data_IF_855275873370
#
_entry.id   IF_855275873370
#
_cell.length_a   1.000
_cell.length_b   1.000
_cell.length_c   1.000
_cell.angle_alpha   90.00
_cell.angle_beta   90.00
_cell.angle_gamma   90.00
#
_symmetry.space_group_name_H-M   'P 1'
#
loop_
_entity.id
_entity.type
_entity.pdbx_description
1 polymer ?
#
# COMPACT_ATOMS: atom_id res chain seq x y z
N UNK A 1 -6.23 16.59 -4.97
CA UNK A 1 -5.52 16.83 -3.90
C UNK A 1 -6.19 15.49 -2.93
N UNK A 2 -5.04 14.41 -3.58
CA UNK A 2 -5.57 13.47 -3.04
C UNK A 2 -5.35 12.80 -1.56
N UNK A 3 -6.34 12.73 -0.59
CA UNK A 3 -5.86 12.46 0.69
C UNK A 3 -6.44 10.79 1.25
N UNK A 4 -5.38 10.15 1.45
CA UNK A 4 -5.95 8.56 1.74
C UNK A 4 -6.46 8.95 2.70
N UNK A 5 -7.37 8.73 2.82
CA UNK A 5 -8.46 9.02 3.93
C UNK A 5 -9.50 7.80 3.73
N UNK A 6 -9.77 7.06 4.62
CA UNK A 6 -11.21 5.91 4.85
C UNK A 6 -10.87 4.85 3.59
N UNK A 7 -10.20 3.61 4.33
CA UNK A 7 -10.76 2.23 4.06
C UNK A 7 -10.04 1.67 5.53
N UNK A 8 -10.50 0.98 6.34
CA UNK A 8 -10.47 -0.37 7.03
C UNK A 8 -10.35 -1.08 6.25
N UNK A 9 -9.13 -2.17 5.71
CA UNK A 9 -8.15 -3.13 5.20
C UNK A 9 -9.30 -4.41 5.62
N UNK A 10 -10.28 -4.94 5.26
CA UNK A 10 -11.19 -5.86 4.82
C UNK A 10 -11.16 -6.64 3.78
N UNK A 11 -10.82 -8.23 3.33
CA UNK A 11 -10.55 -8.90 2.39
C UNK A 11 -10.83 -8.22 0.79
N UNK A 12 -12.57 -8.16 1.24
CA UNK A 12 -12.90 -7.16 0.36
C UNK A 12 -12.39 -5.75 -0.37
N UNK A 13 -11.50 -4.88 0.46
CA UNK A 13 -11.50 -3.82 -0.03
C UNK A 13 -10.04 -4.00 -0.47
N UNK A 14 -9.20 -4.96 -0.20
CA UNK A 14 -7.91 -5.39 -0.56
C UNK A 14 -7.95 -6.10 -1.86
N UNK A 15 -9.04 -6.64 -2.28
CA UNK A 15 -9.31 -6.90 -4.05
C UNK A 15 -9.33 -5.85 -4.58
N UNK A 16 -10.31 -5.06 -3.70
CA UNK A 16 -10.69 -3.66 -4.60
C UNK A 16 -9.34 -2.90 -5.25
N UNK A 17 -8.65 -2.77 -3.68
CA UNK A 17 -7.33 -1.71 -4.37
C UNK A 17 -6.15 -2.30 -5.17
N UNK A 18 -6.61 -3.71 -5.18
CA UNK A 18 -5.74 -4.87 -6.29
C UNK A 18 -6.10 -4.78 -7.26
N UNK A 19 -7.08 -4.43 -7.33
CA UNK A 19 -7.99 -4.25 -9.42
C UNK A 19 -7.66 -3.25 -10.24
N UNK A 20 -7.58 -1.93 -9.03
CA UNK A 20 -7.59 -0.64 -9.33
C UNK A 20 -5.87 -0.24 -9.51
N UNK A 21 -4.84 -1.34 -8.49
CA UNK A 21 -3.45 -0.93 -8.96
C UNK A 21 -3.71 -1.43 -10.65
N UNK A 22 -3.83 -3.01 -11.11
CA UNK A 22 -3.42 -3.55 -11.84
C UNK A 22 -4.52 -2.42 -13.13
N UNK A 23 -5.39 -1.88 -12.73
CA UNK A 23 -5.98 -1.39 -13.89
C UNK A 23 -5.72 -0.27 -14.24
N UNK A 24 -4.98 0.53 -13.51
CA UNK A 24 -4.08 1.45 -13.32
C UNK A 24 -2.95 1.55 -14.23
N UNK A 25 -2.43 0.62 -13.96
CA UNK A 25 -1.05 -0.22 -15.05
C UNK A 25 -1.11 -0.51 -16.40
N UNK A 26 -2.70 -1.00 -16.49
CA UNK A 26 -3.16 -1.43 -17.80
C UNK A 26 -3.18 -0.13 -18.59
N UNK A 27 -4.06 1.03 -18.09
CA UNK A 27 -4.32 2.44 -18.26
C UNK A 27 -2.91 2.98 -18.43
N UNK A 28 -1.92 3.00 -18.45
CA UNK A 28 -0.33 3.47 -18.03
C UNK A 28 -0.32 5.15 -17.49
N UNK A 29 -1.12 4.64 -16.17
CA UNK A 29 -1.28 5.93 -15.51
C UNK A 29 0.19 6.70 -14.47
N UNK A 30 1.00 6.51 -15.53
CA UNK A 30 2.66 6.85 -14.80
C UNK A 30 2.51 8.03 -13.83
N UNK A 31 1.53 8.72 -13.67
CA UNK A 31 1.57 10.29 -12.48
C UNK A 31 1.67 9.13 -11.41
N UNK A 32 1.68 7.76 -10.99
CA UNK A 32 1.49 6.89 -9.78
C UNK A 32 3.01 6.00 -10.10
N UNK A 33 2.80 6.21 -9.30
CA UNK A 33 4.21 4.89 -8.75
C UNK A 33 4.56 3.70 -9.39
N UNK A 34 2.97 2.53 -9.13
CA UNK A 34 3.36 1.56 -9.69
C UNK A 34 3.61 1.50 -11.36
N UNK A 35 2.26 2.13 -11.88
CA UNK A 35 2.29 1.80 -13.34
C UNK A 35 3.66 2.59 -14.15
N UNK A 36 3.85 3.70 -13.14
CA UNK A 36 5.03 4.37 -13.97
C UNK A 36 6.51 3.61 -13.66
N UNK A 37 6.62 2.44 -12.63
CA UNK A 37 7.88 1.61 -12.50
C UNK A 37 7.22 0.38 -13.78
N UNK A 38 6.30 -0.35 -13.96
CA UNK A 38 5.77 -1.31 -14.99
C UNK A 38 6.27 -0.64 -16.24
N UNK A 39 6.14 0.71 -16.45
CA UNK A 39 6.07 0.96 -17.89
C UNK A 39 7.89 1.36 -17.90
N UNK A 40 8.42 1.97 -16.90
CA UNK A 40 10.14 2.01 -16.78
C UNK A 40 10.72 0.93 -17.09
N UNK A 41 10.45 -0.32 -16.75
CA UNK A 41 10.72 -1.59 -16.70
C UNK A 41 10.57 -2.91 -17.74
N UNK A 42 9.64 -2.36 -18.55
CA UNK A 42 8.87 -2.89 -19.44
C UNK A 42 7.98 -4.14 -19.19
N UNK A 43 7.29 -3.93 -17.50
CA UNK A 43 6.86 -4.69 -17.39
C UNK A 43 5.41 -5.23 -17.53
N UNK A 44 4.90 -6.24 -17.82
CA UNK A 44 3.30 -6.48 -17.58
C UNK A 44 2.62 -6.47 -16.89
N UNK A 45 1.11 -6.72 -16.17
CA UNK A 45 0.28 -6.52 -15.28
C UNK A 45 0.17 -8.01 -15.03
N UNK A 46 0.69 -8.92 -15.65
CA UNK A 46 0.51 -10.45 -15.36
C UNK A 46 1.41 -10.91 -14.93
N UNK A 47 2.74 -10.02 -14.84
CA UNK A 47 3.76 -10.42 -13.64
C UNK A 47 3.75 -9.73 -12.37
N UNK A 48 2.67 -9.12 -12.13
CA UNK A 48 2.25 -8.80 -10.86
C UNK A 48 1.61 -9.68 -10.08
N UNK A 49 2.90 -9.36 -8.77
CA UNK A 49 2.33 -10.42 -7.76
C UNK A 49 1.80 -9.99 -6.33
N UNK A 50 1.20 -10.53 -5.53
CA UNK A 50 0.61 -10.06 -4.07
C UNK A 50 0.94 -11.56 -2.95
N UNK A 51 1.35 -10.92 -2.00
CA UNK A 51 1.62 -11.33 -0.48
C UNK A 51 0.88 -10.92 0.43
N UNK A 52 0.81 -12.20 1.46
CA UNK A 52 -0.42 -10.52 2.85
C UNK A 52 1.22 -10.74 3.68
N UNK A 53 1.54 -9.95 4.87
CA UNK A 53 2.70 -10.13 5.31
C UNK A 53 2.49 -9.75 6.51
N UNK A 54 1.14 -9.90 7.13
CA UNK A 54 0.51 -9.34 8.50
C UNK A 54 -1.17 -9.69 8.05
N UNK A 55 -1.88 -10.37 9.30
CA UNK A 55 -3.16 -10.38 9.80
C UNK A 55 -3.49 -9.81 10.62
N UNK A 56 -3.97 -8.80 10.77
CA UNK A 56 -4.66 -7.77 12.38
C UNK A 56 -6.08 -8.06 12.68
N UNK A 57 -6.47 -8.91 13.94
CA UNK A 57 -7.40 -9.24 14.07
C UNK A 57 -8.01 -8.15 14.93
N UNK A 58 -9.53 -8.43 14.22
CA UNK A 58 -10.48 -7.45 15.34
C UNK A 58 -10.01 -7.07 16.30
N UNK A 59 -10.28 -5.77 16.56
CA UNK A 59 -9.91 -5.18 17.72
C UNK A 59 -11.24 -5.27 19.06
N UNK A 60 -10.69 -5.85 20.07
CA UNK A 60 -11.86 -6.63 21.24
C UNK A 60 -13.09 -5.39 22.07
N UNK A 61 -12.28 -4.00 21.69
CA UNK A 61 -13.29 -3.00 22.53
C UNK A 61 -12.66 -1.76 21.56
N UNK A 62 -13.84 -1.47 21.25
CA UNK A 62 -13.36 0.77 20.78
C UNK A 62 -12.64 1.01 20.00
N UNK A 63 -11.46 0.45 19.53
CA UNK A 63 -9.94 0.59 19.40
C UNK A 63 -10.52 1.33 17.36
N UNK A 64 -9.53 2.57 17.40
CA UNK A 64 -9.87 2.45 16.15
C UNK A 64 -8.56 1.59 15.01
N UNK A 65 -9.15 0.75 14.48
CA UNK A 65 -8.46 -0.17 13.43
C UNK A 65 -8.36 0.41 12.22
N UNK A 66 -8.42 1.54 11.63
CA UNK A 66 -7.48 2.27 10.63
C UNK A 66 -6.29 2.57 11.45
N UNK A 67 -6.14 3.75 12.63
CA UNK A 67 -4.82 4.05 12.94
C UNK A 67 -3.81 3.08 13.27
N UNK A 68 -4.63 1.75 13.81
CA UNK A 68 -3.84 0.57 13.90
C UNK A 68 -3.04 0.16 12.63
N UNK A 69 -4.05 -0.13 11.79
CA UNK A 69 -3.51 -0.29 10.60
C UNK A 69 -2.46 0.58 9.62
N UNK A 70 -2.45 2.12 9.78
CA UNK A 70 -1.76 2.57 9.40
C UNK A 70 -0.45 2.41 9.99
N UNK A 71 -0.43 2.71 11.50
CA UNK A 71 1.01 2.30 12.07
C UNK A 71 1.60 1.24 11.71
N UNK A 72 0.91 -0.04 11.62
CA UNK A 72 1.46 -1.51 10.61
C UNK A 72 2.14 -1.26 9.31
N UNK A 73 0.98 -0.57 8.46
CA UNK A 73 1.78 0.12 7.22
C UNK A 73 3.02 0.45 7.33
N UNK A 74 3.22 2.10 8.04
CA UNK A 74 4.28 2.24 8.51
C UNK A 74 5.85 1.74 8.69
N UNK A 75 5.26 0.70 9.61
CA UNK A 75 6.05 -0.31 10.53
C UNK A 75 6.71 -1.30 9.48
N UNK A 76 6.03 -1.68 8.21
CA UNK A 76 6.06 -2.60 7.55
C UNK A 76 6.60 -2.09 5.97
N UNK A 77 6.53 -1.09 5.39
CA UNK A 77 7.67 -0.28 4.97
C UNK A 77 8.94 0.07 5.44
N UNK A 78 8.87 0.39 6.70
CA UNK A 78 10.44 0.53 7.14
C UNK A 78 11.23 -0.44 7.43
N UNK A 79 10.46 -1.84 8.05
CA UNK A 79 11.37 -3.15 8.16
C UNK A 79 11.61 -3.40 6.86
N UNK A 80 10.69 -3.33 5.43
CA UNK A 80 11.14 -3.95 4.40
C UNK A 80 11.97 -3.51 3.68
N UNK A 81 12.31 -2.08 3.99
CA UNK A 81 12.95 -1.12 3.43
C UNK A 81 12.22 -0.94 1.48
N UNK A 82 10.76 -0.93 1.63
CA UNK A 82 10.20 -0.70 0.11
C UNK A 82 10.54 0.99 -0.28
N UNK A 83 10.85 2.04 0.75
CA UNK A 83 10.90 3.31 -0.09
C UNK A 83 11.85 3.44 -1.14
N UNK A 84 11.26 4.28 -2.17
CA UNK A 84 11.86 4.91 -3.31
C UNK A 84 13.47 5.05 -3.17
N UNK A 85 14.84 5.05 -3.66
CA UNK A 85 14.97 4.09 -4.73
C UNK A 85 14.97 2.52 -4.70
N UNK A 86 14.84 1.83 -3.15
CA UNK A 86 14.74 0.51 -3.01
C UNK A 86 13.21 -0.29 -3.43
N UNK A 87 12.37 0.61 -3.27
CA UNK A 87 11.26 0.09 -3.57
C UNK A 87 10.30 1.31 -4.38
N UNK A 88 8.85 0.98 -4.42
CA UNK A 88 7.92 1.62 -5.04
C UNK A 88 7.14 2.70 -4.27
N UNK A 89 7.73 2.63 -2.77
CA UNK A 89 6.83 3.41 -1.84
C UNK A 89 7.83 5.21 -1.85
N UNK A 90 6.84 6.21 -2.25
CA UNK A 90 7.72 7.79 -2.28
C UNK A 90 8.25 7.74 -0.85
N UNK A 91 7.35 8.06 -0.03
CA UNK A 91 7.75 8.28 1.51
C UNK A 91 6.99 7.81 2.22
N UNK A 92 7.57 7.84 3.82
CA UNK A 92 6.83 7.62 4.87
C UNK A 92 7.31 8.58 5.87
N UNK A 93 6.58 9.22 7.07
CA UNK A 93 6.59 9.66 8.35
C UNK A 93 6.72 9.06 9.26
N UNK A 94 8.22 8.94 9.87
CA UNK A 94 8.24 7.88 10.93
C UNK A 94 7.63 9.01 12.78
N UNK A 95 7.72 10.33 12.36
CA UNK A 95 7.31 11.02 13.57
C UNK A 95 6.19 10.79 14.16
N UNK A 96 4.84 10.18 13.36
CA UNK A 96 3.60 10.12 13.99
C UNK A 96 3.38 8.73 15.17
N UNK A 97 4.77 8.02 15.32
CA UNK A 97 4.23 6.55 16.03
C UNK A 97 5.47 6.21 16.94
N UNK A 98 6.62 7.08 17.31
CA UNK A 98 7.33 6.54 18.14
C UNK A 98 7.57 7.59 19.35
N UNK A 99 7.08 6.72 20.55
CA UNK A 99 6.26 6.74 22.01
C UNK A 99 5.69 5.52 22.16
#
# INVERSE_FOLDING_TARGET
MDQFSNRGYTRKTLKTNIEKVQQHTRQELINLPVPAHFRAAGHSVSQFKLQIIDSVPALRRGGNRLLTLQKLEIQWIHRSNTVWPRGLNKDYTPVMFIY
#
